data_IF_260258783753
#
_entry.id   IF_260258783753
#
_cell.length_a   1.000
_cell.length_b   1.000
_cell.length_c   1.000
_cell.angle_alpha   90.00
_cell.angle_beta   90.00
_cell.angle_gamma   90.00
#
_symmetry.space_group_name_H-M   'P 1'
#
loop_
_entity.id
_entity.type
_entity.pdbx_description
1 polymer ?
#
# COMPACT_ATOMS: atom_id res chain seq x y z
N UNK A 1 3.62 -15.25 16.29
CA UNK A 1 2.41 -15.04 15.47
C UNK A 1 2.38 -15.82 14.05
N UNK A 2 3.08 -15.08 13.33
CA UNK A 2 2.96 -15.62 11.80
C UNK A 2 3.73 -17.17 11.95
N UNK A 3 5.13 -17.29 12.65
CA UNK A 3 5.45 -18.62 13.22
C UNK A 3 4.61 -19.26 13.22
N UNK A 4 3.53 -19.23 14.37
CA UNK A 4 3.23 -20.23 14.81
C UNK A 4 1.80 -20.20 14.18
N UNK A 5 1.02 -19.71 13.56
CA UNK A 5 -0.14 -20.10 13.18
C UNK A 5 -0.06 -19.79 11.74
N UNK A 6 0.81 -19.27 10.95
CA UNK A 6 0.78 -19.01 9.22
C UNK A 6 1.89 -20.53 8.79
N UNK A 7 2.50 -20.67 9.52
CA UNK A 7 3.92 -21.81 9.07
C UNK A 7 2.67 -23.32 9.27
N UNK A 8 2.49 -23.59 10.38
CA UNK A 8 1.52 -24.87 10.12
C UNK A 8 0.77 -25.01 8.91
N UNK A 9 -0.31 -24.63 8.23
CA UNK A 9 -1.08 -24.48 7.54
C UNK A 9 0.17 -24.31 6.28
N UNK A 10 0.66 -23.48 6.03
CA UNK A 10 1.63 -23.53 4.77
C UNK A 10 2.64 -24.45 4.93
N UNK A 11 3.48 -24.83 5.92
CA UNK A 11 3.96 -26.42 6.29
C UNK A 11 3.80 -27.40 5.65
N UNK A 12 2.53 -27.37 6.13
CA UNK A 12 1.71 -28.88 5.63
C UNK A 12 1.07 -28.30 4.24
N UNK A 13 1.01 -27.78 3.47
CA UNK A 13 0.52 -27.32 1.92
C UNK A 13 1.95 -27.80 1.24
N UNK A 14 3.36 -26.99 1.63
CA UNK A 14 4.57 -27.40 1.36
C UNK A 14 5.53 -28.50 1.36
N UNK A 15 4.64 -29.37 2.05
CA UNK A 15 5.17 -30.27 2.38
C UNK A 15 5.91 -31.24 3.39
N UNK A 16 5.74 -30.38 4.14
CA UNK A 16 6.78 -30.42 6.13
C UNK A 16 7.50 -29.45 6.02
N UNK A 17 8.28 -28.86 5.46
CA UNK A 17 9.29 -28.37 5.38
C UNK A 17 9.39 -27.37 6.79
N UNK A 18 10.31 -27.65 7.79
CA UNK A 18 10.65 -27.01 8.82
C UNK A 18 11.42 -25.98 8.84
N UNK A 19 11.31 -24.71 7.94
CA UNK A 19 12.21 -23.95 7.26
C UNK A 19 13.48 -23.69 8.45
N UNK A 20 12.94 -22.91 9.81
CA UNK A 20 13.81 -22.92 11.42
C UNK A 20 15.05 -23.85 11.46
N UNK A 21 14.98 -24.95 10.96
CA UNK A 21 15.85 -26.22 11.48
C UNK A 21 16.84 -26.35 10.02
N UNK A 22 17.10 -25.92 9.12
CA UNK A 22 17.91 -25.58 7.89
C UNK A 22 19.00 -24.48 8.31
N UNK A 23 19.98 -25.00 8.65
CA UNK A 23 21.41 -24.23 8.71
C UNK A 23 22.39 -24.74 8.10
N UNK A 24 23.34 -24.43 7.48
CA UNK A 24 24.97 -24.91 7.15
C UNK A 24 26.25 -24.46 8.18
N UNK A 25 26.27 -25.44 8.71
CA UNK A 25 27.38 -25.45 9.66
C UNK A 25 28.82 -25.40 8.87
N UNK A 26 29.47 -24.61 9.12
CA UNK A 26 30.83 -24.19 8.43
C UNK A 26 32.68 -24.85 9.53
N UNK A 27 31.67 -25.73 10.91
CA UNK A 27 32.85 -25.81 11.13
C UNK A 27 33.03 -27.75 11.17
N UNK A 28 34.37 -28.07 11.67
CA UNK A 28 34.38 -29.36 10.94
C UNK A 28 33.73 -30.15 12.18
N UNK A 29 33.25 -29.19 12.99
CA UNK A 29 32.89 -30.44 13.97
C UNK A 29 31.19 -30.64 13.97
N UNK A 30 30.43 -32.00 13.76
CA UNK A 30 28.88 -32.20 13.44
C UNK A 30 28.41 -32.02 14.60
N UNK A 31 27.20 -30.77 14.82
CA UNK A 31 26.12 -30.55 15.99
C UNK A 31 25.00 -31.34 15.64
N UNK A 32 23.86 -31.43 16.44
CA UNK A 32 22.83 -32.25 16.42
C UNK A 32 21.28 -31.37 16.17
N UNK A 33 22.05 -29.96 16.76
CA UNK A 33 20.82 -28.71 16.09
C UNK A 33 21.62 -27.00 16.54
N UNK A 34 21.12 -26.62 15.44
CA UNK A 34 20.83 -25.13 15.39
C UNK A 34 21.23 -24.68 16.47
N UNK A 35 20.58 -24.90 17.67
CA UNK A 35 20.83 -24.34 19.28
C UNK A 35 22.15 -24.65 19.86
N UNK A 36 22.81 -25.97 19.98
CA UNK A 36 23.76 -26.39 19.93
C UNK A 36 25.18 -25.79 19.53
N UNK A 37 25.21 -25.84 17.74
CA UNK A 37 26.05 -25.26 17.33
C UNK A 37 26.32 -23.73 17.56
N UNK A 38 25.05 -23.03 18.05
CA UNK A 38 25.34 -21.51 18.09
C UNK A 38 26.06 -21.00 19.45
N UNK A 39 25.40 -22.30 20.35
CA UNK A 39 25.50 -22.13 21.93
C UNK A 39 27.15 -22.11 21.72
N UNK A 40 27.62 -23.36 21.07
CA UNK A 40 29.16 -23.65 20.76
C UNK A 40 29.96 -22.57 20.08
N UNK A 41 29.02 -21.43 20.09
CA UNK A 41 29.40 -20.48 19.22
C UNK A 41 30.28 -20.61 17.97
N UNK A 42 30.17 -22.01 16.89
CA UNK A 42 30.38 -22.52 16.07
C UNK A 42 29.64 -21.25 14.55
N UNK A 43 30.31 -21.04 13.69
CA UNK A 43 30.14 -19.96 12.49
C UNK A 43 28.96 -21.00 11.68
N UNK A 44 27.78 -20.59 11.57
CA UNK A 44 26.32 -21.39 11.16
C UNK A 44 25.92 -20.12 10.19
N UNK A 45 26.13 -20.62 9.33
CA UNK A 45 24.93 -19.48 7.94
C UNK A 45 23.39 -20.59 8.44
N UNK A 46 22.64 -19.89 9.06
CA UNK A 46 21.40 -19.69 9.48
C UNK A 46 20.34 -19.58 8.28
N UNK A 47 20.26 -19.72 7.31
CA UNK A 47 19.41 -19.54 5.70
C UNK A 47 18.16 -19.91 5.84
N UNK A 48 17.87 -21.00 6.92
CA UNK A 48 16.38 -20.73 7.45
C UNK A 48 15.76 -19.82 8.24
N UNK A 49 16.30 -19.07 9.10
CA UNK A 49 16.15 -17.96 9.94
C UNK A 49 15.78 -16.94 8.84
N UNK A 50 16.72 -16.72 7.85
CA UNK A 50 16.66 -15.46 6.95
C UNK A 50 15.34 -15.60 6.14
N UNK A 51 15.13 -17.19 5.50
CA UNK A 51 13.77 -17.34 4.55
C UNK A 51 12.38 -16.83 5.50
N UNK A 52 12.32 -17.31 6.92
CA UNK A 52 11.54 -16.86 7.73
C UNK A 52 11.57 -15.64 7.85
N UNK A 53 12.56 -14.48 8.30
CA UNK A 53 12.22 -13.25 8.21
C UNK A 53 11.87 -12.63 7.02
N UNK A 54 11.97 -12.79 5.57
CA UNK A 54 11.80 -12.63 4.27
C UNK A 54 10.38 -12.76 4.57
N UNK A 55 9.76 -14.13 4.77
CA UNK A 55 8.27 -14.39 4.94
C UNK A 55 7.40 -13.73 5.85
N UNK A 56 8.20 -13.48 6.63
CA UNK A 56 7.68 -13.20 7.83
C UNK A 56 7.34 -10.91 7.05
N UNK A 57 8.03 -10.72 6.35
CA UNK A 57 8.43 -9.11 5.78
C UNK A 57 7.03 -9.49 4.76
N UNK A 58 6.98 -10.03 4.25
CA UNK A 58 5.81 -10.84 3.28
C UNK A 58 4.84 -10.32 3.52
N UNK A 59 4.26 -11.23 4.33
CA UNK A 59 2.79 -11.61 4.89
C UNK A 59 2.72 -9.99 5.73
N UNK A 60 3.35 -9.33 6.66
CA UNK A 60 2.99 -8.19 7.09
C UNK A 60 2.92 -7.17 6.21
N UNK A 61 3.67 -7.00 5.16
CA UNK A 61 3.55 -5.99 3.91
C UNK A 61 2.33 -6.31 3.36
N UNK A 62 1.61 -7.26 2.98
CA UNK A 62 0.28 -8.50 2.09
C UNK A 62 -0.54 -7.03 3.13
N UNK A 63 -0.48 -7.81 4.32
CA UNK A 63 -2.06 -7.88 5.62
C UNK A 63 -2.00 -6.04 5.40
N UNK A 64 -0.66 -5.42 5.41
CA UNK A 64 -0.97 -4.07 5.66
C UNK A 64 -1.20 -3.22 4.28
N UNK A 65 -1.13 -3.91 3.28
CA UNK A 65 -1.79 -2.96 2.04
C UNK A 65 -2.96 -3.64 1.79
N UNK A 66 -3.58 -5.09 2.50
CA UNK A 66 -5.04 -4.78 1.79
C UNK A 66 -5.55 -4.01 3.08
N UNK A 67 -5.01 -3.71 4.23
CA UNK A 67 -5.85 -2.86 5.27
C UNK A 67 -5.95 -1.54 4.38
N UNK A 68 -4.72 -1.23 4.03
CA UNK A 68 -5.29 0.28 3.01
C UNK A 68 -5.59 0.42 2.02
N UNK A 69 -5.69 -0.73 0.76
CA UNK A 69 -6.40 -0.99 -0.09
C UNK A 69 -8.06 -1.08 0.56
N UNK A 70 -8.45 -1.99 1.46
CA UNK A 70 -9.64 -1.68 1.58
C UNK A 70 -10.03 -0.63 2.62
N UNK A 71 -9.84 0.29 3.29
CA UNK A 71 -9.66 1.34 3.89
C UNK A 71 -10.36 2.39 2.83
N UNK A 72 -9.44 2.26 1.79
CA UNK A 72 -9.61 3.34 0.35
C UNK A 72 -11.02 2.90 -0.44
N UNK A 73 -11.11 1.26 -0.27
CA UNK A 73 -12.31 1.04 -0.62
C UNK A 73 -13.85 1.11 -0.28
N UNK A 74 -13.68 1.26 1.50
CA UNK A 74 -14.73 2.08 1.97
C UNK A 74 -14.91 3.08 2.66
N UNK A 75 -13.53 3.76 2.19
CA UNK A 75 -13.46 5.38 1.85
C UNK A 75 -13.67 5.77 0.39
N UNK A 76 -15.62 5.31 -0.07
CA UNK A 76 -16.20 5.83 -1.05
C UNK A 76 -16.13 7.10 -0.86
N UNK A 77 -14.99 7.69 -2.23
CA UNK A 77 -15.06 8.86 -2.20
C UNK A 77 -16.29 9.24 -2.44
N UNK A 78 -17.24 10.45 -1.53
CA UNK A 78 -18.23 11.21 -2.23
C UNK A 78 -17.91 11.65 -3.93
N UNK A 79 -18.57 11.24 -4.82
CA UNK A 79 -17.80 11.41 -6.16
C UNK A 79 -18.13 12.87 -5.78
N UNK A 80 -17.06 13.39 -6.20
CA UNK A 80 -16.39 15.14 -5.94
C UNK A 80 -17.79 15.69 -6.46
N UNK A 81 -18.48 16.22 -5.87
CA UNK A 81 -19.67 16.76 -5.90
C UNK A 81 -19.57 17.68 -7.34
N UNK A 82 -19.81 17.47 -8.35
CA UNK A 82 -19.61 18.28 -9.78
C UNK A 82 -19.51 19.83 -9.50
N UNK A 83 -18.44 20.30 -9.21
CA UNK A 83 -17.56 21.45 -8.96
C UNK A 83 -18.80 22.37 -9.51
N UNK A 84 -19.53 22.99 -8.88
CA UNK A 84 -21.15 24.06 -8.93
C UNK A 84 -20.02 24.95 -10.39
N UNK A 85 -20.77 24.84 -11.46
CA UNK A 85 -20.24 25.36 -12.29
C UNK A 85 -19.79 26.86 -12.20
N UNK A 86 -18.15 27.44 -12.02
CA UNK A 86 -17.90 28.36 -11.37
C UNK A 86 -17.62 29.02 -12.54
N UNK A 87 -18.00 28.95 -13.86
CA UNK A 87 -17.74 29.93 -14.98
C UNK A 87 -19.19 29.98 -15.71
N UNK A 88 -19.13 31.40 -16.41
CA UNK A 88 -20.16 31.24 -17.14
C UNK A 88 -19.69 31.93 -18.57
N UNK A 89 -20.45 31.42 -19.43
CA UNK A 89 -19.84 32.04 -21.11
C UNK A 89 -20.36 33.95 -21.17
N UNK A 90 -19.61 34.39 -21.61
CA UNK A 90 -20.17 36.17 -21.70
C UNK A 90 -20.73 36.29 -22.88
N UNK A 91 -21.90 36.58 -22.90
CA UNK A 91 -22.51 36.80 -24.69
C UNK A 91 -22.41 38.02 -25.50
N UNK A 92 -20.71 38.86 -24.92
CA UNK A 92 -20.46 39.71 -26.11
C UNK A 92 -19.40 39.03 -26.59
N UNK A 93 -18.63 38.22 -26.22
CA UNK A 93 -17.05 37.96 -26.67
C UNK A 93 -16.88 36.21 -26.43
N UNK A 94 -17.53 35.60 -26.13
CA UNK A 94 -18.12 33.72 -25.48
C UNK A 94 -16.53 33.13 -24.95
N UNK A 95 -16.12 34.54 -24.36
CA UNK A 95 -14.88 33.57 -23.40
C UNK A 95 -15.88 33.16 -22.07
N UNK A 96 -14.95 32.17 -21.82
CA UNK A 96 -15.47 31.79 -20.08
C UNK A 96 -14.73 32.49 -19.06
N UNK A 97 -15.87 33.35 -18.31
CA UNK A 97 -15.62 34.17 -17.11
C UNK A 97 -16.28 33.83 -15.57
N UNK A 98 -15.95 34.11 -14.42
CA UNK A 98 -16.79 33.70 -13.29
C UNK A 98 -18.29 34.32 -13.62
N UNK A 99 -18.97 33.28 -12.63
CA UNK A 99 -20.57 33.80 -12.78
C UNK A 99 -20.44 34.66 -12.02
N UNK A 100 -19.82 35.62 -10.84
CA UNK A 100 -20.30 36.26 -10.35
C UNK A 100 -19.56 37.78 -11.26
N UNK A 101 -19.44 37.93 -12.11
CA UNK A 101 -18.08 39.15 -12.64
C UNK A 101 -19.55 39.95 -13.33
N UNK A 102 -19.13 41.35 -13.29
CA UNK A 102 -20.29 42.29 -13.37
C UNK A 102 -19.53 43.11 -14.42
N UNK A 103 -18.52 42.28 -14.88
CA UNK A 103 -17.39 43.45 -16.15
C UNK A 103 -16.58 42.31 -16.52
N UNK A 104 -16.74 42.26 -17.70
CA UNK A 104 -15.98 40.46 -18.59
C UNK A 104 -14.26 41.26 -18.55
N UNK A 105 -13.27 40.33 -18.43
CA UNK A 105 -12.64 40.94 -18.00
C UNK A 105 -11.33 40.75 -19.16
N UNK A 106 -12.15 40.04 -20.23
CA UNK A 106 -11.67 39.83 -22.24
C UNK A 106 -11.68 40.97 -23.06
N UNK A 107 -13.27 41.67 -22.71
CA UNK A 107 -13.90 42.72 -23.75
C UNK A 107 -14.35 43.37 -22.92
N UNK A 108 -13.92 43.98 -21.79
CA UNK A 108 -14.40 45.15 -20.60
C UNK A 108 -16.05 45.00 -20.59
N UNK A 109 -16.96 44.43 -21.28
CA UNK A 109 -18.24 44.94 -21.68
C UNK A 109 -18.66 44.66 -19.63
N UNK A 110 -20.00 45.57 -19.48
CA UNK A 110 -20.60 45.84 -18.46
C UNK A 110 -21.77 44.27 -18.77
N UNK A 111 -22.02 43.32 -17.97
CA UNK A 111 -22.86 42.38 -17.86
C UNK A 111 -23.58 42.09 -16.68
N UNK A 112 -25.19 43.29 -17.26
CA UNK A 112 -26.32 42.93 -16.81
C UNK A 112 -26.52 41.45 -16.13
N UNK A 113 -27.12 41.52 -15.35
CA UNK A 113 -27.47 40.17 -14.61
C UNK A 113 -28.57 39.71 -15.61
N UNK A 114 -28.35 38.75 -16.82
CA UNK A 114 -29.51 38.73 -17.19
C UNK A 114 -29.69 37.05 -16.35
N UNK A 115 -30.75 37.33 -15.89
CA UNK A 115 -31.31 35.49 -15.60
C UNK A 115 -31.38 34.29 -16.63
N UNK A 116 -30.20 33.43 -16.14
CA UNK A 116 -30.67 32.55 -17.21
C UNK A 116 -31.63 31.94 -17.49
N UNK A 117 -32.38 31.95 -18.84
CA UNK A 117 -33.26 31.03 -19.27
C UNK A 117 -32.87 29.36 -19.49
#
# INVERSE_FOLDING_TARGET
LVNDIIMPPLGLLLGRVNFAALYLNLSSTPYASLAEAQAAGAPTINYGLFINAVMQFFVVSLAVFLIVRQMERLKKKPPKAPAEPTTKTCPYCYSKIPIKATRCPYCTSHLEDVPEA
#
